data_IF_942939175735
#
_entry.id   IF_942939175735
#
_cell.length_a   1.000
_cell.length_b   1.000
_cell.length_c   1.000
_cell.angle_alpha   90.00
_cell.angle_beta   90.00
_cell.angle_gamma   90.00
#
_symmetry.space_group_name_H-M   'P 1'
#
loop_
_entity.id
_entity.type
_entity.pdbx_description
1 polymer ?
#
# COMPACT_ATOMS: atom_id res chain seq x y z
N UNK A 1 39.26 -30.95 25.55
CA UNK A 1 38.90 -29.97 24.85
C UNK A 1 36.84 -30.33 24.97
N UNK A 2 36.52 -29.30 25.69
CA UNK A 2 35.16 -29.07 26.10
C UNK A 2 34.10 -28.40 24.75
N UNK A 3 33.37 -29.35 23.89
CA UNK A 3 33.02 -28.96 23.27
C UNK A 3 31.59 -27.87 23.79
N UNK A 4 31.87 -26.37 23.82
CA UNK A 4 30.81 -25.49 24.48
C UNK A 4 29.19 -26.46 23.20
N UNK A 5 28.67 -27.19 23.43
CA UNK A 5 27.28 -26.91 23.04
C UNK A 5 26.56 -25.79 23.04
N UNK A 6 26.64 -24.94 22.47
CA UNK A 6 25.96 -23.47 22.23
C UNK A 6 24.60 -23.69 22.31
N UNK A 7 23.88 -23.19 23.58
CA UNK A 7 21.98 -22.95 23.56
C UNK A 7 22.13 -22.37 22.44
N UNK A 8 21.43 -22.83 20.83
CA UNK A 8 21.15 -22.03 19.92
C UNK A 8 19.25 -21.53 20.58
N UNK A 9 18.95 -20.51 20.71
CA UNK A 9 17.51 -19.75 20.69
C UNK A 9 17.02 -20.09 19.33
N UNK A 10 16.28 -20.81 19.47
CA UNK A 10 14.98 -20.84 17.84
C UNK A 10 14.15 -19.76 17.48
N UNK A 11 14.47 -18.68 18.16
CA UNK A 11 14.10 -17.53 17.36
C UNK A 11 15.48 -16.60 16.76
N UNK A 12 16.58 -16.89 17.89
CA UNK A 12 17.58 -15.82 17.39
C UNK A 12 18.37 -16.62 15.96
N UNK A 13 18.40 -18.12 15.62
CA UNK A 13 18.62 -18.65 14.41
C UNK A 13 17.33 -18.78 13.59
N UNK A 14 16.67 -18.04 13.61
CA UNK A 14 15.60 -17.24 12.70
C UNK A 14 15.49 -16.01 12.40
N UNK A 15 15.91 -15.34 13.16
CA UNK A 15 16.13 -14.09 12.78
C UNK A 15 17.21 -13.97 11.79
N UNK A 16 18.63 -14.48 12.35
CA UNK A 16 19.79 -14.55 11.51
C UNK A 16 19.74 -15.37 10.50
N UNK A 17 18.46 -16.45 10.61
CA UNK A 17 18.36 -17.16 8.76
C UNK A 17 17.83 -15.90 7.77
N UNK A 18 16.35 -15.13 8.73
CA UNK A 18 15.21 -13.95 8.21
C UNK A 18 17.11 -12.73 7.30
N UNK A 19 17.80 -12.79 8.29
CA UNK A 19 19.26 -11.98 7.87
C UNK A 19 19.78 -12.21 6.86
N UNK A 20 20.12 -13.11 6.57
CA UNK A 20 21.12 -14.26 5.34
C UNK A 20 19.60 -14.44 4.18
N UNK A 21 18.58 -14.53 4.54
CA UNK A 21 17.45 -14.58 3.42
C UNK A 21 17.21 -12.87 2.74
N UNK A 22 17.48 -12.02 3.45
CA UNK A 22 17.00 -10.82 2.62
C UNK A 22 18.35 -9.74 1.87
N UNK A 23 19.46 -10.57 2.55
CA UNK A 23 20.45 -10.72 1.19
C UNK A 23 21.01 -11.34 0.24
N UNK A 24 19.73 -12.67 0.39
CA UNK A 24 19.58 -13.33 -1.40
C UNK A 24 18.66 -12.58 -1.84
N UNK A 25 19.17 -12.29 -3.37
CA UNK A 25 18.47 -11.97 -4.74
C UNK A 25 17.62 -12.27 -4.68
N UNK A 26 17.54 -14.23 -4.72
CA UNK A 26 16.12 -14.74 -5.28
C UNK A 26 15.37 -15.23 -4.08
N UNK A 27 15.49 -14.44 -3.10
CA UNK A 27 14.18 -14.90 -1.92
C UNK A 27 13.37 -13.78 -1.66
N UNK A 28 11.58 -14.08 -2.14
CA UNK A 28 11.00 -13.91 -2.18
C UNK A 28 10.15 -13.14 -0.96
N UNK A 29 11.18 -12.18 0.02
CA UNK A 29 11.15 -11.97 1.18
C UNK A 29 11.38 -10.43 1.12
N UNK A 30 10.61 -9.15 1.24
CA UNK A 30 10.30 -7.89 1.36
C UNK A 30 11.20 -7.27 2.37
N UNK A 31 12.36 -6.34 2.27
CA UNK A 31 13.17 -5.89 3.25
C UNK A 31 12.42 -5.42 4.20
N UNK A 32 12.50 -4.83 5.34
CA UNK A 32 12.40 -3.28 6.07
C UNK A 32 11.89 -2.24 4.93
N UNK A 33 10.71 -1.76 5.15
CA UNK A 33 10.09 -0.54 4.29
C UNK A 33 9.47 -1.37 3.38
N UNK A 34 9.34 -2.56 3.40
CA UNK A 34 8.49 -2.69 1.65
C UNK A 34 7.89 -3.53 2.05
N UNK A 35 6.68 -4.21 1.13
CA UNK A 35 5.95 -5.34 1.49
C UNK A 35 5.44 -5.75 -0.39
N UNK A 36 4.74 -6.93 -0.41
CA UNK A 36 4.82 -7.45 -1.75
C UNK A 36 3.33 -7.58 -1.82
N UNK A 37 2.59 -6.67 -3.42
CA UNK A 37 1.40 -5.82 -3.15
C UNK A 37 0.91 -6.75 -4.42
N UNK A 38 -0.27 -7.16 -5.11
CA UNK A 38 -0.95 -7.60 -6.16
C UNK A 38 -1.54 -6.67 -6.58
N UNK A 39 -0.54 -6.50 -8.30
CA UNK A 39 -0.63 -5.38 -8.71
C UNK A 39 -0.88 -5.81 -10.39
N UNK A 40 -1.98 -5.52 -11.22
CA UNK A 40 -2.95 -5.34 -12.30
C UNK A 40 -2.19 -4.73 -13.25
N UNK A 41 -2.13 -3.25 -12.98
CA UNK A 41 -1.77 -2.23 -14.26
C UNK A 41 -0.59 -1.22 -13.82
N UNK A 42 -0.02 -0.72 -14.90
CA UNK A 42 1.04 0.06 -14.43
C UNK A 42 0.62 1.35 -15.54
N UNK A 43 0.68 2.67 -14.95
CA UNK A 43 0.04 3.91 -15.60
C UNK A 43 1.69 4.13 -16.13
N UNK A 44 1.64 4.54 -17.10
CA UNK A 44 2.68 5.03 -18.05
C UNK A 44 2.80 6.70 -18.12
N UNK A 45 3.86 7.11 -17.84
CA UNK A 45 3.56 8.53 -17.67
C UNK A 45 4.72 9.38 -18.11
N UNK A 46 3.94 10.42 -19.27
CA UNK A 46 5.10 10.95 -19.71
C UNK A 46 6.45 11.67 -18.78
N UNK A 47 7.57 12.35 -19.45
CA UNK A 47 8.28 13.27 -18.10
C UNK A 47 7.54 14.60 -17.82
N UNK A 48 6.14 14.73 -18.46
CA UNK A 48 5.82 16.11 -18.36
C UNK A 48 3.94 15.64 -17.48
N UNK A 49 4.01 14.20 -17.08
CA UNK A 49 2.85 13.52 -16.13
C UNK A 49 1.93 13.57 -16.89
N UNK A 50 1.75 13.24 -18.34
CA UNK A 50 0.43 12.48 -18.99
C UNK A 50 0.25 11.42 -19.01
N UNK A 51 -0.64 11.15 -18.69
CA UNK A 51 -0.89 9.52 -19.29
C UNK A 51 -1.05 8.85 -20.18
N UNK A 52 0.24 8.10 -20.79
CA UNK A 52 0.09 7.96 -21.93
C UNK A 52 -0.59 6.55 -22.25
N UNK A 53 -0.45 5.58 -21.56
CA UNK A 53 -0.88 4.28 -21.94
C UNK A 53 -1.09 3.83 -19.97
N UNK A 54 -1.62 2.78 -20.26
CA UNK A 54 -2.34 1.69 -18.94
C UNK A 54 -1.95 0.39 -19.45
N UNK A 55 -1.03 -0.13 -19.03
CA UNK A 55 -0.48 -1.49 -19.34
C UNK A 55 -1.16 -2.67 -18.26
N UNK A 56 -1.60 -3.53 -18.80
CA UNK A 56 -1.83 -4.79 -18.27
C UNK A 56 -1.17 -5.70 -17.85
N UNK A 57 -0.49 -6.18 -17.02
CA UNK A 57 1.00 -6.70 -16.52
C UNK A 57 0.19 -7.99 -15.93
N UNK A 58 -1.30 -8.10 -15.55
CA UNK A 58 -1.65 -9.70 -15.23
C UNK A 58 -0.88 -10.80 -16.21
N UNK A 59 -1.25 -11.92 -15.54
CA UNK A 59 -0.51 -13.08 -16.27
C UNK A 59 -1.90 -13.21 -17.66
N UNK A 60 -1.30 -13.53 -18.74
CA UNK A 60 -1.96 -14.23 -19.80
C UNK A 60 -2.21 -15.62 -20.43
N UNK A 61 -2.98 -16.09 -21.03
CA UNK A 61 -3.20 -17.67 -20.96
C UNK A 61 -4.28 -18.40 -20.38
N UNK A 62 -5.05 -17.76 -19.71
CA UNK A 62 -5.67 -18.32 -18.33
C UNK A 62 -6.59 -17.30 -17.88
N UNK A 63 -7.43 -17.24 -16.35
CA UNK A 63 -7.89 -16.55 -15.92
C UNK A 63 -6.79 -15.28 -15.41
N UNK A 64 -6.56 -14.36 -15.76
CA UNK A 64 -6.15 -13.25 -15.23
C UNK A 64 -5.77 -13.09 -13.97
N UNK A 65 -4.72 -13.19 -13.45
CA UNK A 65 -4.52 -13.00 -11.91
C UNK A 65 -3.13 -11.64 -11.92
N UNK A 66 -3.19 -10.86 -11.05
CA UNK A 66 -1.98 -9.76 -10.63
C UNK A 66 -1.30 -10.42 -10.17
N UNK A 67 0.06 -9.39 -10.46
CA UNK A 67 1.59 -9.89 -10.64
C UNK A 67 1.78 -9.26 -9.45
N UNK A 68 2.32 -10.53 -8.43
CA UNK A 68 3.10 -10.03 -7.17
C UNK A 68 4.33 -9.22 -7.12
N UNK A 69 4.35 -8.14 -6.86
CA UNK A 69 5.66 -6.87 -6.93
C UNK A 69 6.03 -6.50 -5.37
N UNK A 70 7.11 -6.63 -5.13
CA UNK A 70 7.68 -5.47 -4.31
C UNK A 70 7.57 -3.93 -4.24
N UNK A 71 6.77 -3.67 -3.20
CA UNK A 71 6.19 -2.58 -3.60
C UNK A 71 7.16 -1.57 -1.89
N UNK A 72 6.70 -0.22 -1.87
CA UNK A 72 6.56 0.38 -0.66
C UNK A 72 5.85 0.10 0.35
N UNK A 73 5.79 0.01 1.43
CA UNK A 73 5.32 -1.04 2.49
C UNK A 73 3.63 -0.55 2.68
N UNK A 74 2.96 -1.65 2.86
CA UNK A 74 1.40 -1.08 2.80
C UNK A 74 0.97 -2.15 3.84
N UNK A 75 0.85 -0.59 4.82
CA UNK A 75 -0.16 -1.28 6.60
C UNK A 75 -1.44 -1.55 5.93
N UNK A 76 -2.17 -2.73 6.73
CA UNK A 76 -3.19 -2.92 6.78
C UNK A 76 -4.22 -1.67 7.03
N UNK A 77 -5.29 -1.14 6.31
CA UNK A 77 -6.22 -0.03 6.17
C UNK A 77 -7.61 -0.13 7.38
N UNK A 78 -7.43 0.32 8.48
CA UNK A 78 -8.51 -0.14 9.77
C UNK A 78 -9.14 1.50 9.91
N UNK A 79 -10.20 1.35 10.01
CA UNK A 79 -11.08 2.66 9.82
C UNK A 79 -11.54 2.96 8.54
N UNK A 80 -12.54 4.76 9.18
CA UNK A 80 -13.14 4.97 8.11
C UNK A 80 -12.14 6.10 7.65
N UNK A 81 -10.88 6.12 7.56
CA UNK A 81 -10.23 7.17 6.68
C UNK A 81 -9.69 6.74 5.47
N UNK A 82 -8.74 8.01 5.04
CA UNK A 82 -8.09 7.62 3.50
C UNK A 82 -6.70 7.44 4.24
N UNK A 83 -6.15 6.48 3.97
CA UNK A 83 -4.45 5.46 4.09
C UNK A 83 -4.17 5.28 2.70
N UNK A 84 -3.49 6.65 2.31
CA UNK A 84 -2.94 5.98 0.51
C UNK A 84 -1.14 5.40 1.29
N UNK A 85 -1.24 4.63 -0.06
CA UNK A 85 0.35 3.84 -0.67
C UNK A 85 0.70 4.60 -1.23
N UNK A 86 2.14 4.49 -0.90
CA UNK A 86 3.51 5.14 -1.76
C UNK A 86 3.52 4.40 -3.07
N UNK A 87 3.44 5.29 -4.48
CA UNK A 87 3.85 4.33 -5.55
C UNK A 87 3.12 3.41 -5.87
N UNK A 88 2.21 2.60 -5.19
CA UNK A 88 1.29 1.28 -4.93
C UNK A 88 0.06 1.48 -4.74
N UNK A 89 -1.14 1.57 -5.54
CA UNK A 89 -2.73 1.73 -4.95
C UNK A 89 -3.40 1.38 -5.78
N UNK A 90 -5.12 1.59 -5.18
CA UNK A 90 -6.04 1.44 -6.10
C UNK A 90 -6.53 2.55 -7.14
N UNK A 91 -7.83 2.28 -7.36
CA UNK A 91 -8.36 3.22 -8.05
C UNK A 91 -9.20 4.19 -7.01
N UNK A 92 -9.54 3.69 -6.48
CA UNK A 92 -10.21 4.98 -5.18
C UNK A 92 -9.16 6.25 -4.83
N UNK A 93 -7.82 5.69 -4.53
CA UNK A 93 -7.08 6.56 -4.29
C UNK A 93 -6.17 7.40 -5.59
N UNK A 94 -6.09 7.04 -6.52
CA UNK A 94 -5.16 6.86 -7.13
C UNK A 94 -5.78 7.72 -7.90
N UNK A 95 -7.05 7.39 -8.75
CA UNK A 95 -7.86 8.57 -9.68
C UNK A 95 -9.13 9.09 -8.63
N UNK A 96 -9.68 9.30 -7.54
CA UNK A 96 -10.48 9.49 -6.96
C UNK A 96 -12.11 9.52 -6.97
N UNK A 97 -12.06 8.17 -7.62
CA UNK A 97 -13.05 7.48 -7.87
C UNK A 97 -13.53 6.40 -6.93
N UNK A 98 -15.42 6.09 -7.37
CA UNK A 98 -15.79 4.86 -6.89
C UNK A 98 -16.34 4.32 -7.45
N UNK A 99 -16.71 2.85 -7.61
CA UNK A 99 -17.70 2.33 -8.25
C UNK A 99 -18.40 1.50 -7.31
N UNK A 100 -19.83 1.63 -7.83
CA UNK A 100 -21.13 1.80 -6.81
C UNK A 100 -21.85 0.61 -7.56
N UNK A 101 -21.75 -0.48 -6.67
CA UNK A 101 -22.72 -1.45 -7.14
C UNK A 101 -24.23 -1.25 -7.10
N UNK A 102 -25.00 -2.04 -7.89
CA UNK A 102 -26.55 -2.00 -7.46
C UNK A 102 -27.30 -1.82 -6.29
N UNK A 103 -26.54 -2.87 -5.39
CA UNK A 103 -27.48 -2.87 -4.12
C UNK A 103 -26.71 -1.94 -3.45
N UNK A 104 -26.07 -1.45 -3.29
CA UNK A 104 -25.13 0.38 -2.60
C UNK A 104 -26.00 1.90 -3.09
N UNK A 105 -26.24 1.78 -5.05
CA UNK A 105 -26.82 2.63 -5.94
C UNK A 105 -27.47 3.44 -5.18
N UNK A 106 -28.96 2.84 -5.00
CA UNK A 106 -29.96 4.33 -4.77
C UNK A 106 -29.44 4.44 -3.06
N UNK A 107 -29.11 4.18 -2.32
CA UNK A 107 -28.21 4.52 -0.96
C UNK A 107 -26.95 5.75 -1.37
N UNK A 108 -26.52 5.32 -2.40
CA UNK A 108 -25.24 5.85 -2.28
C UNK A 108 -25.67 7.45 -3.13
N UNK A 109 -26.38 7.30 -4.11
CA UNK A 109 -26.38 8.44 -5.54
C UNK A 109 -28.00 9.02 -4.25
N UNK A 110 -28.47 8.59 -3.87
CA UNK A 110 -30.21 9.72 -3.33
C UNK A 110 -29.17 10.39 -2.10
N UNK A 111 -27.58 10.30 -1.38
CA UNK A 111 -27.19 10.65 -0.20
C UNK A 111 -26.50 12.20 -0.88
N UNK A 112 -26.66 12.85 -1.16
CA UNK A 112 -25.77 14.30 -2.17
C UNK A 112 -25.25 14.94 -0.80
N UNK A 113 -25.10 14.38 0.45
CA UNK A 113 -24.25 14.93 1.17
C UNK A 113 -22.87 14.02 0.92
N UNK A 114 -22.90 13.12 0.33
CA UNK A 114 -21.63 12.23 0.40
C UNK A 114 -21.46 12.32 -1.20
N UNK A 115 -22.36 11.95 -2.24
CA UNK A 115 -21.65 12.48 -3.85
C UNK A 115 -21.72 13.60 -3.98
N UNK A 116 -20.36 13.74 -4.91
CA UNK A 116 -20.03 15.17 -5.37
C UNK A 116 -20.08 14.98 -6.81
N UNK A 117 -19.96 14.05 -7.49
CA UNK A 117 -20.62 13.75 -9.04
C UNK A 117 -20.84 12.88 -9.53
N UNK A 118 -21.76 12.78 -10.70
CA UNK A 118 -21.96 11.35 -10.88
C UNK A 118 -21.25 11.41 -12.49
N UNK A 119 -20.46 10.25 -12.43
CA UNK A 119 -19.57 10.54 -13.66
C UNK A 119 -20.07 9.33 -15.00
N UNK A 120 -20.65 8.51 -14.52
CA UNK A 120 -21.89 7.25 -15.63
C UNK A 120 -22.92 6.81 -14.40
N UNK A 121 -23.87 6.26 -15.19
CA UNK A 121 -24.98 5.66 -14.41
C UNK A 121 -25.64 4.66 -15.44
N UNK A 122 -25.81 3.24 -15.58
CA UNK A 122 -26.48 3.01 -16.18
C UNK A 122 -27.49 2.03 -15.81
N UNK A 123 -27.78 2.45 -14.79
CA UNK A 123 -29.05 2.47 -14.01
C UNK A 123 -28.54 0.87 -12.86
N UNK A 124 -28.07 0.17 -13.28
CA UNK A 124 -27.42 -1.12 -12.46
C UNK A 124 -26.60 -1.03 -11.48
N UNK A 125 -25.29 0.02 -12.50
CA UNK A 125 -24.18 0.48 -11.50
C UNK A 125 -23.65 1.62 -11.75
N UNK A 126 -22.92 2.11 -10.99
CA UNK A 126 -22.50 3.77 -11.47
C UNK A 126 -20.76 4.07 -10.81
N UNK A 127 -20.40 5.08 -11.69
CA UNK A 127 -19.09 5.63 -11.38
C UNK A 127 -19.13 6.90 -10.74
N UNK A 128 -19.03 7.63 -9.75
CA UNK A 128 -19.30 8.55 -8.88
C UNK A 128 -17.74 8.92 -8.12
N UNK A 129 -17.78 10.20 -8.27
CA UNK A 129 -16.87 10.73 -7.26
C UNK A 129 -17.33 11.11 -5.74
N UNK A 130 -17.17 10.73 -5.19
CA UNK A 130 -17.55 11.03 -3.30
C UNK A 130 -16.82 11.78 -2.58
N UNK A 131 -17.19 12.36 -2.00
CA UNK A 131 -16.56 13.74 -0.96
C UNK A 131 -15.51 12.85 -0.32
N UNK A 132 -15.52 11.50 -0.05
CA UNK A 132 -14.41 10.83 0.54
C UNK A 132 -13.38 10.42 -0.26
N UNK A 133 -13.96 9.88 -1.94
CA UNK A 133 -12.88 9.33 -2.90
C UNK A 133 -12.29 10.49 -3.13
N UNK A 134 -12.57 11.98 -3.45
CA UNK A 134 -11.90 13.01 -3.31
C UNK A 134 -10.77 12.96 -2.37
N UNK A 135 -11.26 13.25 -1.22
CA UNK A 135 -10.36 13.10 -0.16
C UNK A 135 -9.34 12.24 0.26
N UNK A 136 -9.44 11.10 -0.47
CA UNK A 136 -8.65 9.92 -0.39
C UNK A 136 -7.41 9.76 -1.59
N UNK A 137 -7.76 10.94 -2.72
CA UNK A 137 -7.07 11.24 -3.61
C UNK A 137 -5.91 12.53 -3.23
N UNK A 138 -6.77 13.34 -2.31
CA UNK A 138 -6.19 14.61 -1.79
C UNK A 138 -4.91 13.91 -1.07
N UNK A 139 -5.72 13.25 -0.16
CA UNK A 139 -4.45 12.25 0.78
C UNK A 139 -2.99 11.47 -0.01
N UNK A 140 -3.50 11.24 -1.10
CA UNK A 140 -2.79 10.43 -1.95
C UNK A 140 -1.78 11.26 -2.97
N UNK A 141 -2.09 12.69 -3.18
CA UNK A 141 -1.77 13.62 -3.85
C UNK A 141 -0.43 14.51 -2.72
N UNK A 142 -0.97 14.40 -1.35
CA UNK A 142 0.01 15.16 -0.17
C UNK A 142 1.00 13.74 0.00
N UNK A 143 0.88 12.93 0.16
CA UNK A 143 1.79 11.97 0.86
C UNK A 143 2.65 11.87 -0.38
N UNK A 144 2.30 12.03 -1.54
CA UNK A 144 3.43 11.92 -2.80
C UNK A 144 4.46 13.39 -2.42
N UNK A 145 3.60 14.32 -2.55
CA UNK A 145 3.80 15.81 -2.73
C UNK A 145 5.04 15.87 -1.42
N UNK A 146 4.98 15.18 -0.12
CA UNK A 146 5.78 15.25 1.17
C UNK A 146 7.01 14.42 0.83
N UNK A 147 6.68 13.11 0.00
CA UNK A 147 8.10 12.46 0.27
C UNK A 147 8.65 13.11 -1.19
N UNK A 148 7.85 13.37 -2.31
CA UNK A 148 9.18 13.50 -3.24
C UNK A 148 9.02 15.09 -3.87
N UNK A 149 8.89 16.31 -2.87
CA UNK A 149 9.08 17.31 -2.94
C UNK A 149 10.82 18.07 -3.26
N UNK A 150 11.69 17.31 -2.64
CA UNK A 150 12.71 17.47 -2.32
C UNK A 150 13.38 16.13 -3.27
N UNK A 151 12.90 15.89 -4.27
CA UNK A 151 13.62 14.83 -4.95
C UNK A 151 13.46 15.32 -6.78
N UNK A 152 14.39 15.93 -7.47
CA UNK A 152 14.61 16.50 -8.61
C UNK A 152 14.32 15.61 -9.84
N UNK A 153 14.26 14.38 -9.70
CA UNK A 153 14.51 13.33 -10.64
C UNK A 153 13.11 13.31 -11.97
N UNK A 154 13.70 13.21 -13.06
CA UNK A 154 11.93 13.05 -14.09
C UNK A 154 10.96 12.24 -13.53
N UNK A 155 10.97 10.83 -12.68
CA UNK A 155 10.04 10.21 -12.48
C UNK A 155 8.95 11.32 -11.51
N UNK A 156 9.91 11.15 -10.02
CA UNK A 156 9.43 12.23 -9.16
C UNK A 156 8.38 13.72 -9.73
N UNK A 157 9.21 14.47 -10.89
CA UNK A 157 8.54 16.01 -11.51
C UNK A 157 7.06 15.16 -12.07
N UNK A 158 7.37 14.11 -12.77
CA UNK A 158 6.57 13.26 -14.00
C UNK A 158 4.93 12.86 -12.90
N UNK A 159 5.54 12.17 -11.79
CA UNK A 159 4.46 11.67 -11.01
C UNK A 159 3.83 13.00 -9.86
N UNK A 160 4.00 14.47 -10.09
CA UNK A 160 4.04 15.09 -9.08
C UNK A 160 2.83 15.97 -10.16
N UNK A 161 3.59 15.94 -11.18
CA UNK A 161 2.91 16.68 -12.42
C UNK A 161 1.58 16.24 -12.90
N UNK A 162 1.60 14.51 -13.15
CA UNK A 162 0.46 14.10 -12.81
C UNK A 162 -0.60 13.61 -12.30
N UNK A 163 -0.25 13.91 -10.93
CA UNK A 163 -1.38 13.92 -9.35
C UNK A 163 -1.73 15.65 -9.29
N UNK A 164 -1.24 16.43 -9.82
CA UNK A 164 -1.23 18.20 -9.78
C UNK A 164 -2.33 18.56 -10.78
N UNK A 165 -2.61 17.39 -11.66
CA UNK A 165 -3.59 17.96 -12.71
C UNK A 165 -4.49 17.14 -13.00
N UNK A 166 -4.43 16.14 -12.58
CA UNK A 166 -5.73 15.23 -12.37
C UNK A 166 -6.50 15.31 -11.77
N UNK A 167 -7.74 15.32 -12.43
CA UNK A 167 -9.19 16.07 -11.76
C UNK A 167 -10.07 14.49 -11.65
N UNK A 168 -10.46 14.21 -10.58
CA UNK A 168 -11.23 12.94 -10.49
C UNK A 168 -12.27 12.78 -11.33
N UNK A 169 -13.16 13.61 -11.94
CA UNK A 169 -14.07 14.41 -12.47
C UNK A 169 -14.00 14.06 -14.25
N UNK A 170 -12.83 13.68 -14.68
CA UNK A 170 -11.94 14.17 -16.02
C UNK A 170 -12.11 12.24 -16.20
N UNK A 171 -11.87 11.69 -15.15
CA UNK A 171 -12.02 9.95 -14.90
C UNK A 171 -12.37 9.27 -16.56
N UNK A 172 -13.73 9.02 -16.51
CA UNK A 172 -13.73 8.87 -17.81
C UNK A 172 -13.98 10.04 -19.55
N UNK A 173 -13.56 10.74 -19.04
CA UNK A 173 -13.05 11.63 -20.33
C UNK A 173 -11.57 11.13 -21.44
N UNK A 174 -10.84 10.36 -20.44
CA UNK A 174 -9.48 10.09 -20.79
C UNK A 174 -9.43 8.60 -21.73
N UNK A 175 -9.27 8.74 -22.69
CA UNK A 175 -9.07 7.99 -24.00
C UNK A 175 -8.72 6.30 -22.92
N UNK A 176 -7.48 6.36 -22.66
CA UNK A 176 -6.91 5.38 -21.85
C UNK A 176 -7.65 4.56 -21.01
N UNK A 177 -8.25 5.51 -19.88
CA UNK A 177 -9.03 4.83 -18.99
C UNK A 177 -10.46 4.30 -19.62
N UNK A 178 -10.87 4.84 -20.19
CA UNK A 178 -12.00 3.99 -21.65
C UNK A 178 -12.02 2.97 -21.87
N UNK A 179 -10.40 3.18 -22.24
CA UNK A 179 -10.55 1.31 -22.74
C UNK A 179 -10.46 0.17 -21.99
N UNK A 180 -9.83 0.72 -20.49
CA UNK A 180 -9.50 -0.21 -19.62
C UNK A 180 -10.52 -0.30 -18.57
N UNK A 181 -11.66 0.60 -18.68
CA UNK A 181 -12.35 0.96 -17.44
C UNK A 181 -13.29 -0.04 -17.00
N UNK A 182 -13.71 -1.10 -17.60
CA UNK A 182 -14.33 -2.25 -16.89
C UNK A 182 -12.98 -2.98 -15.80
N UNK A 183 -12.13 -3.06 -15.59
CA UNK A 183 -10.89 -4.03 -14.99
C UNK A 183 -10.31 -3.19 -14.51
N UNK A 184 -10.10 -1.61 -14.61
CA UNK A 184 -9.85 -0.36 -13.44
C UNK A 184 -10.58 -0.42 -12.68
N UNK A 185 -11.93 -0.64 -12.50
CA UNK A 185 -12.97 -0.31 -11.87
C UNK A 185 -13.42 -2.30 -10.75
N UNK A 186 -12.44 -2.97 -10.91
CA UNK A 186 -12.81 -4.22 -10.55
C UNK A 186 -11.89 -3.99 -8.91
N UNK A 187 -11.31 -2.73 -8.29
CA UNK A 187 -10.60 -2.80 -6.95
C UNK A 187 -8.99 -3.17 -6.91
N UNK A 188 -8.65 -2.94 -8.65
CA UNK A 188 -7.02 -3.57 -8.84
C UNK A 188 -6.19 -2.61 -8.41
N UNK A 189 -4.80 -2.76 -7.91
CA UNK A 189 -3.90 -1.86 -7.82
C UNK A 189 -2.80 -1.28 -9.14
N UNK A 190 -2.02 -0.07 -9.14
CA UNK A 190 -1.88 0.22 -10.09
C UNK A 190 -0.27 0.52 -9.69
N UNK A 191 0.75 -0.01 -10.62
CA UNK A 191 1.88 1.13 -10.24
C UNK A 191 2.39 1.99 -11.03
N UNK A 192 3.30 2.83 -11.19
CA UNK A 192 3.50 4.05 -12.09
C UNK A 192 5.00 3.86 -12.73
N UNK A 193 5.28 4.23 -13.91
CA UNK A 193 6.37 3.82 -14.92
C UNK A 193 6.77 5.06 -15.52
N UNK A 194 8.11 5.56 -15.80
CA UNK A 194 7.94 7.10 -16.73
C UNK A 194 9.51 6.18 -17.32
N UNK A 195 9.45 6.07 -18.69
CA UNK A 195 10.66 6.14 -19.67
C UNK A 195 11.24 4.75 -19.38
N UNK A 196 10.61 3.76 -19.62
CA UNK A 196 10.85 2.61 -18.65
C UNK A 196 11.30 2.19 -17.87
N UNK A 197 11.14 2.74 -16.86
CA UNK A 197 11.38 2.86 -15.73
C UNK A 197 10.29 2.95 -14.19
N UNK A 198 10.09 1.44 -13.75
CA UNK A 198 9.11 1.23 -12.60
C UNK A 198 9.13 2.17 -12.02
N UNK A 199 8.11 2.97 -11.12
CA UNK A 199 8.49 4.25 -10.14
C UNK A 199 9.09 3.77 -8.84
N UNK A 200 8.57 2.43 -8.41
CA UNK A 200 8.66 1.80 -6.93
C UNK A 200 9.71 0.90 -7.30
N UNK A 201 10.70 0.79 -8.13
CA UNK A 201 11.84 0.76 -9.01
C UNK A 201 13.33 1.61 -8.25
N UNK A 202 12.82 2.61 -8.70
CA UNK A 202 13.88 3.52 -8.99
C UNK A 202 14.69 3.73 -7.57
N UNK A 203 16.25 4.04 -7.79
CA UNK A 203 17.32 3.85 -6.44
C UNK A 203 16.64 5.32 -5.39
N UNK A 204 16.28 6.58 -6.89
CA UNK A 204 16.22 7.84 -5.83
C UNK A 204 14.88 7.87 -5.51
N UNK A 205 13.69 6.81 -5.94
CA UNK A 205 12.55 7.06 -5.44
C UNK A 205 12.45 6.17 -3.84
N UNK A 206 13.12 5.08 -4.02
CA UNK A 206 13.54 4.20 -2.96
C UNK A 206 13.84 4.88 -1.40
N UNK A 207 15.48 5.48 -2.22
CA UNK A 207 15.75 6.35 -0.53
C UNK A 207 14.86 7.37 -0.32
N UNK A 208 13.93 8.26 -1.06
CA UNK A 208 13.01 9.30 -0.43
C UNK A 208 11.57 8.57 0.30
N UNK A 209 11.75 7.63 0.09
CA UNK A 209 10.62 6.74 0.48
C UNK A 209 11.42 6.05 2.08
N UNK A 210 12.60 5.55 1.91
CA UNK A 210 13.22 4.79 3.45
C UNK A 210 13.44 6.18 4.10
N UNK A 211 13.83 7.46 3.76
CA UNK A 211 14.21 8.54 4.47
C UNK A 211 12.81 8.79 5.37
N UNK A 212 11.98 9.17 4.48
CA UNK A 212 10.26 9.31 4.73
C UNK A 212 10.35 8.11 5.95
N UNK A 213 10.23 6.80 5.85
CA UNK A 213 10.07 5.58 6.54
C UNK A 213 10.71 5.43 7.74
N UNK A 214 11.85 6.02 8.08
CA UNK A 214 12.85 5.82 8.83
C UNK A 214 12.62 6.87 10.11
N UNK A 215 11.71 8.30 9.77
CA UNK A 215 11.74 9.37 10.23
C UNK A 215 9.98 9.18 10.78
N UNK A 216 9.51 8.27 10.19
CA UNK A 216 7.77 7.88 10.80
C UNK A 216 7.97 6.89 11.88
N UNK A 217 9.22 6.32 12.04
CA UNK A 217 9.56 5.35 12.99
C UNK A 217 9.96 6.05 14.31
N UNK A 218 10.44 7.05 14.10
CA UNK A 218 11.35 7.56 15.19
C UNK A 218 10.39 8.37 15.93
N UNK A 219 9.20 9.38 15.80
CA UNK A 219 8.15 10.42 16.20
C UNK A 219 7.31 9.60 17.31
N UNK A 220 7.34 8.18 17.28
CA UNK A 220 6.40 7.32 18.57
C UNK A 220 7.50 6.29 19.27
N UNK A 221 8.95 6.14 18.88
CA UNK A 221 8.75 5.34 19.36
C UNK A 221 8.95 4.99 21.31
N UNK A 222 7.98 3.87 21.16
CA UNK A 222 8.70 3.03 22.74
C UNK A 222 10.17 2.34 22.47
N UNK A 223 11.14 2.35 23.26
CA UNK A 223 12.13 1.55 23.05
C UNK A 223 11.86 0.26 24.11
N UNK A 224 12.28 -0.64 23.65
CA UNK A 224 11.80 -2.19 24.65
C UNK A 224 13.36 -3.04 24.55
N UNK A 225 13.83 -3.69 25.43
CA UNK A 225 14.80 -4.85 25.30
C UNK A 225 14.43 -5.78 24.10
N UNK A 226 14.89 -6.04 22.91
CA UNK A 226 14.81 -7.12 21.54
C UNK A 226 14.54 -8.46 22.05
N UNK A 227 13.97 -9.39 22.50
CA UNK A 227 14.04 -10.84 23.50
C UNK A 227 14.74 -11.27 22.36
N UNK A 228 15.12 -11.03 21.41
CA UNK A 228 16.38 -11.95 20.28
C UNK A 228 17.93 -11.45 20.31
N UNK A 229 17.88 -9.78 20.74
CA UNK A 229 19.38 -9.60 20.11
C UNK A 229 19.69 -8.88 21.97
N UNK A 230 18.58 -8.70 22.97
CA UNK A 230 19.12 -8.30 24.20
C UNK A 230 19.42 -6.82 23.80
N UNK A 231 19.25 -6.37 22.99
CA UNK A 231 19.81 -4.46 22.43
C UNK A 231 18.24 -3.85 22.81
N UNK A 232 18.46 -2.61 23.62
CA UNK A 232 17.13 -1.63 23.69
C UNK A 232 17.00 -1.33 22.14
N UNK A 233 16.26 -1.50 21.73
CA UNK A 233 15.67 -1.20 20.28
C UNK A 233 14.21 -0.65 20.41
N UNK A 234 13.85 0.19 18.95
CA UNK A 234 12.45 0.55 18.77
C UNK A 234 11.76 -0.47 18.74
N UNK A 235 10.54 -0.64 19.50
CA UNK A 235 9.27 -1.68 19.54
C UNK A 235 8.51 -1.02 18.77
N UNK A 236 7.80 -2.15 17.40
CA UNK A 236 6.44 -1.77 16.89
C UNK A 236 5.68 -0.95 18.30
N UNK A 237 4.48 -0.55 17.56
CA UNK A 237 3.48 -0.46 18.33
C UNK A 237 1.71 -1.12 18.59
N UNK A 238 2.04 -1.77 17.47
CA UNK A 238 1.26 -3.12 17.16
C UNK A 238 1.79 -3.46 15.88
N UNK A 239 1.48 -5.27 15.59
CA UNK A 239 1.78 -6.16 14.88
C UNK A 239 0.57 -6.04 13.52
N UNK A 240 1.33 -6.08 12.51
CA UNK A 240 0.12 -6.40 11.79
C UNK A 240 -0.34 -7.65 11.77
N UNK A 241 -2.06 -8.24 11.29
CA UNK A 241 -2.36 -9.01 11.41
C UNK A 241 -1.64 -10.36 10.26
N UNK A 242 -1.59 -11.49 10.86
CA UNK A 242 -0.72 -12.54 10.26
C UNK A 242 -2.03 -13.22 9.37
N UNK A 243 -2.13 -12.89 8.21
CA UNK A 243 -3.26 -13.86 7.75
C UNK A 243 -2.68 -15.31 7.39
N UNK A 244 -3.50 -16.65 7.05
CA UNK A 244 -3.40 -17.66 6.97
C UNK A 244 -3.30 -18.53 8.06
N UNK A 245 -3.25 -18.24 9.20
CA UNK A 245 -3.25 -19.14 10.59
C UNK A 245 -4.35 -20.37 10.10
N UNK A 246 -3.72 -21.00 10.46
CA UNK A 246 -5.32 -22.22 10.76
C UNK A 246 -5.85 -21.84 11.64
N UNK A 247 -7.31 -21.88 11.66
CA UNK A 247 -8.14 -21.55 12.63
C UNK A 247 -8.04 -19.98 13.10
N UNK A 248 -7.49 -19.41 12.87
CA UNK A 248 -7.86 -17.88 12.69
C UNK A 248 -9.10 -17.22 12.07
N UNK A 249 -9.20 -16.30 12.29
CA UNK A 249 -10.26 -14.92 11.15
C UNK A 249 -9.80 -15.17 10.08
N UNK A 250 -10.51 -15.33 8.80
CA UNK A 250 -10.23 -14.61 7.69
C UNK A 250 -9.55 -12.94 7.62
N UNK A 251 -9.60 -12.20 8.55
CA UNK A 251 -9.06 -11.00 8.63
C UNK A 251 -7.69 -11.42 9.47
N UNK A 252 -7.10 -12.40 9.55
CA UNK A 252 -5.98 -12.89 9.95
C UNK A 252 -5.78 -12.45 11.80
N UNK A 253 -5.14 -13.03 12.13
CA UNK A 253 -4.52 -13.01 13.73
C UNK A 253 -3.59 -12.13 14.37
N UNK A 254 -3.89 -11.60 14.99
CA UNK A 254 -3.19 -10.61 16.22
C UNK A 254 -1.98 -11.64 16.53
N UNK A 255 -0.12 -11.18 16.29
CA UNK A 255 0.89 -11.89 16.91
C UNK A 255 0.54 -12.67 18.36
N UNK A 256 0.12 -10.86 19.17
CA UNK A 256 -0.05 -11.01 20.90
C UNK A 256 -1.54 -10.44 20.84
N UNK A 257 -3.09 -11.16 21.37
CA UNK A 257 -3.72 -10.24 21.85
C UNK A 257 -4.39 -10.30 23.09
N UNK A 258 -4.91 -9.43 24.03
CA UNK A 258 -5.71 -9.48 25.22
C UNK A 258 -6.90 -9.28 24.87
N UNK A 259 -7.64 -9.98 25.45
CA UNK A 259 -9.30 -10.40 25.67
C UNK A 259 -9.61 -9.53 26.92
N UNK A 260 -8.85 -10.10 27.72
CA UNK A 260 -9.44 -10.06 28.97
C UNK A 260 -7.94 -8.90 29.94
N UNK A 261 -8.31 -8.17 31.14
CA UNK A 261 -7.47 -7.31 31.96
C UNK A 261 -6.12 -8.05 32.55
N UNK A 262 -6.87 -9.57 32.93
CA UNK A 262 -5.87 -10.45 33.65
C UNK A 262 -4.53 -11.02 32.69
N UNK A 263 -4.60 -10.81 31.57
CA UNK A 263 -4.02 -11.44 30.67
C UNK A 263 -2.84 -10.09 30.07
N UNK A 264 -3.18 -8.59 30.92
CA UNK A 264 -2.20 -7.42 30.34
C UNK A 264 -1.17 -7.85 31.63
N UNK A 265 0.16 -7.66 31.19
CA UNK A 265 1.01 -7.93 31.59
C UNK A 265 2.40 -6.79 31.52
N UNK A 266 3.46 -6.38 32.19
CA UNK A 266 4.34 -5.02 32.48
C UNK A 266 3.62 -3.88 31.60
N UNK A 267 2.37 -3.26 31.99
CA UNK A 267 2.06 -2.11 31.52
C UNK A 267 1.24 -2.07 30.07
N UNK A 268 1.61 -3.30 29.41
CA UNK A 268 1.04 -3.50 28.11
C UNK A 268 -0.51 -3.73 27.82
N UNK A 269 -1.25 -3.37 27.69
CA UNK A 269 -2.70 -3.48 27.11
C UNK A 269 -3.00 -4.13 25.40
N UNK A 270 -2.25 -3.85 25.10
CA UNK A 270 -1.91 -4.28 23.42
C UNK A 270 -1.26 -4.79 23.10
N UNK A 271 -0.90 -5.50 21.64
CA UNK A 271 0.30 -6.00 20.95
C UNK A 271 1.07 -4.74 21.10
N UNK A 272 2.51 -4.91 21.62
CA UNK A 272 3.44 -4.07 21.23
C UNK A 272 4.67 -4.81 20.13
#
# INVERSE_FOLDING_TARGET
MSGERGCFVIIQALNQYYDILTDDENCSIPRKGYSTAKVSFVLNLSKEGQLNHIIDIRTKGGKSRPKELVVPKQDSRSGAGCFPYFLCDNEKNVFGIEYVKKKDREKILNDSSKVASILEDDGENAVVVTKRSKKCFEAFRSLHQKILEKNGSVESKALLSFLSNWKPEDFLKHPKIIENKDEILKGVFFVFEVDGTYLHKSPELKKAWEMNFNVLDDEKIKSAQCLVSGKTEPISRVHQKIKGVTGAQSAGASLISFDKASFCSYEKEQSF
#
